data_IF_010324327193
#
_entry.id   IF_010324327193
#
_cell.length_a   1.000
_cell.length_b   1.000
_cell.length_c   1.000
_cell.angle_alpha   90.00
_cell.angle_beta   90.00
_cell.angle_gamma   90.00
#
_symmetry.space_group_name_H-M   'P 1'
#
loop_
_entity.id
_entity.type
_entity.pdbx_description
1 polymer ?
2 non-polymer ?
3 water ?
#
# COMPACT_ATOMS: atom_id res chain seq x y z
N UNK A 22 10.28 -4.85 -24.80
CA UNK A 22 11.13 -4.53 -23.60
C UNK A 22 11.48 -5.79 -22.81
N UNK A 23 12.77 -6.14 -22.81
CA UNK A 23 13.25 -7.39 -22.23
C UNK A 23 13.69 -7.28 -20.75
N UNK A 24 13.70 -6.07 -20.21
CA UNK A 24 14.18 -5.86 -18.85
C UNK A 24 13.11 -6.04 -17.79
N UNK A 25 13.33 -5.38 -16.66
CA UNK A 25 12.37 -5.42 -15.55
C UNK A 25 11.53 -4.17 -15.56
N UNK A 26 10.26 -4.32 -15.20
CA UNK A 26 9.32 -3.21 -15.04
C UNK A 26 8.90 -3.13 -13.56
N UNK A 27 9.24 -2.01 -12.93
CA UNK A 27 8.97 -1.78 -11.51
C UNK A 27 7.73 -0.90 -11.32
N UNK A 28 6.76 -1.39 -10.56
CA UNK A 28 5.56 -0.60 -10.24
C UNK A 28 5.70 0.14 -8.93
N UNK A 29 5.62 1.47 -8.98
CA UNK A 29 5.60 2.31 -7.78
C UNK A 29 4.35 3.17 -7.76
N UNK A 30 4.14 3.88 -6.66
CA UNK A 30 3.08 4.88 -6.55
C UNK A 30 3.66 6.19 -6.05
N UNK A 31 2.92 7.28 -6.26
CA UNK A 31 3.35 8.64 -5.89
C UNK A 31 3.40 8.88 -4.38
N UNK A 32 4.00 10.01 -4.00
CA UNK A 32 4.09 10.42 -2.61
C UNK A 32 5.16 9.66 -1.85
N UNK A 33 4.82 9.24 -0.64
CA UNK A 33 5.81 8.69 0.30
C UNK A 33 6.51 7.43 -0.21
N UNK A 34 5.76 6.57 -0.92
CA UNK A 34 6.33 5.33 -1.45
C UNK A 34 7.43 5.63 -2.48
N UNK A 35 7.16 6.53 -3.41
CA UNK A 35 8.16 6.95 -4.39
C UNK A 35 9.37 7.61 -3.70
N UNK A 36 9.06 8.59 -2.87
CA UNK A 36 10.07 9.33 -2.10
C UNK A 36 11.03 8.40 -1.34
N UNK A 37 10.45 7.46 -0.60
CA UNK A 37 11.25 6.57 0.25
C UNK A 37 11.84 5.36 -0.48
N UNK A 38 11.31 5.02 -1.66
CA UNK A 38 11.92 3.96 -2.48
C UNK A 38 13.16 4.44 -3.23
N UNK A 39 13.17 5.71 -3.64
CA UNK A 39 14.26 6.23 -4.49
C UNK A 39 15.68 6.03 -3.93
N UNK A 40 15.90 6.25 -2.63
CA UNK A 40 17.21 5.92 -2.03
C UNK A 40 17.61 4.46 -2.17
N UNK A 41 16.67 3.54 -1.96
CA UNK A 41 16.93 2.11 -2.14
C UNK A 41 17.29 1.79 -3.59
N UNK A 42 16.55 2.36 -4.54
CA UNK A 42 16.87 2.24 -5.96
C UNK A 42 18.24 2.86 -6.30
N UNK A 43 18.53 4.02 -5.71
CA UNK A 43 19.83 4.68 -5.96
C UNK A 43 20.98 3.79 -5.56
N UNK A 44 20.91 3.19 -4.36
CA UNK A 44 21.97 2.30 -3.88
C UNK A 44 22.10 1.04 -4.76
N UNK A 45 21.03 0.66 -5.46
CA UNK A 45 21.05 -0.46 -6.42
C UNK A 45 21.36 -0.07 -7.87
N UNK A 46 21.82 1.16 -8.10
CA UNK A 46 22.20 1.62 -9.45
C UNK A 46 21.04 2.01 -10.36
N UNK A 47 19.90 2.36 -9.77
CA UNK A 47 18.72 2.72 -10.54
C UNK A 47 18.28 4.11 -10.10
N UNK A 48 18.26 5.04 -11.04
CA UNK A 48 17.78 6.39 -10.80
C UNK A 48 16.84 6.83 -11.90
N UNK A 49 15.74 7.45 -11.49
CA UNK A 49 14.84 8.11 -12.43
C UNK A 49 15.50 9.33 -13.05
N UNK A 50 15.17 9.58 -14.32
CA UNK A 50 15.77 10.67 -15.09
C UNK A 50 14.95 11.97 -15.04
N UNK A 51 13.80 11.93 -14.38
CA UNK A 51 13.00 13.13 -14.15
C UNK A 51 12.05 12.87 -13.00
N UNK A 52 11.38 13.92 -12.52
CA UNK A 52 10.41 13.76 -11.44
C UNK A 52 9.10 13.25 -12.04
N UNK A 53 8.70 12.00 -11.70
CA UNK A 53 7.45 11.51 -12.26
C UNK A 53 6.20 12.28 -11.80
N UNK A 54 6.26 12.84 -10.60
CA UNK A 54 5.15 13.64 -10.05
C UNK A 54 4.78 14.83 -10.96
N UNK A 55 5.72 15.29 -11.78
CA UNK A 55 5.51 16.45 -12.66
C UNK A 55 5.26 16.08 -14.15
N UNK A 56 5.08 14.80 -14.47
CA UNK A 56 5.03 14.35 -15.86
C UNK A 56 3.76 13.60 -16.23
N UNK A 57 3.39 13.73 -17.50
CA UNK A 57 2.29 13.00 -18.14
C UNK A 57 2.71 11.61 -18.61
N UNK A 58 4.02 11.37 -18.71
CA UNK A 58 4.55 10.08 -19.12
C UNK A 58 4.05 9.03 -18.13
N UNK A 59 3.83 7.83 -18.64
CA UNK A 59 3.26 6.73 -17.85
C UNK A 59 4.34 5.70 -17.48
N UNK A 60 5.23 5.45 -18.43
CA UNK A 60 6.37 4.57 -18.27
C UNK A 60 7.57 5.50 -18.25
N UNK A 61 8.47 5.29 -17.29
CA UNK A 61 9.64 6.15 -17.10
C UNK A 61 10.91 5.29 -17.26
N UNK A 62 11.88 5.78 -18.06
CA UNK A 62 13.18 5.12 -18.11
C UNK A 62 13.97 5.44 -16.85
N UNK A 63 15.07 4.71 -16.65
CA UNK A 63 15.99 4.98 -15.53
C UNK A 63 17.41 5.05 -16.05
N UNK A 64 18.34 5.34 -15.13
CA UNK A 64 19.78 5.25 -15.38
C UNK A 64 20.23 3.83 -15.79
N UNK A 65 19.45 2.82 -15.43
CA UNK A 65 19.71 1.45 -15.85
C UNK A 65 18.78 1.17 -17.04
N UNK A 66 19.35 0.86 -18.22
CA UNK A 66 18.50 0.54 -19.37
C UNK A 66 17.71 -0.79 -19.26
N UNK A 67 18.05 -1.64 -18.29
CA UNK A 67 17.28 -2.86 -18.00
C UNK A 67 16.10 -2.68 -17.03
N UNK A 68 15.86 -1.44 -16.58
CA UNK A 68 14.79 -1.18 -15.61
C UNK A 68 13.98 0.03 -16.06
N UNK A 69 12.67 -0.12 -16.06
CA UNK A 69 11.75 1.00 -16.27
C UNK A 69 10.73 1.04 -15.13
N UNK A 70 10.09 2.17 -14.96
CA UNK A 70 9.24 2.41 -13.80
C UNK A 70 7.85 2.79 -14.28
N UNK A 71 6.85 2.20 -13.63
CA UNK A 71 5.45 2.63 -13.77
C UNK A 71 5.02 3.34 -12.51
N UNK A 72 4.30 4.44 -12.67
CA UNK A 72 3.76 5.20 -11.55
C UNK A 72 2.28 4.95 -11.57
N UNK A 73 1.81 4.23 -10.57
CA UNK A 73 0.43 3.74 -10.53
C UNK A 73 -0.21 4.26 -9.29
N UNK A 74 -1.55 4.19 -9.24
CA UNK A 74 -2.28 4.36 -7.97
C UNK A 74 -1.87 3.21 -7.04
N UNK A 75 -1.78 3.47 -5.74
CA UNK A 75 -1.31 2.45 -4.79
C UNK A 75 -2.11 1.13 -4.90
N UNK A 76 -3.43 1.26 -5.03
CA UNK A 76 -4.33 0.10 -5.12
C UNK A 76 -4.09 -0.77 -6.37
N UNK A 77 -3.53 -0.19 -7.43
CA UNK A 77 -3.30 -0.93 -8.67
C UNK A 77 -1.93 -1.64 -8.74
N UNK A 78 -1.05 -1.39 -7.78
CA UNK A 78 0.30 -1.98 -7.81
C UNK A 78 0.25 -3.53 -7.74
N UNK A 79 -0.51 -4.10 -6.79
CA UNK A 79 -0.63 -5.58 -6.78
C UNK A 79 -1.21 -6.16 -8.06
N UNK A 80 -2.21 -5.48 -8.62
CA UNK A 80 -2.83 -5.87 -9.89
C UNK A 80 -1.85 -5.98 -11.06
N UNK A 81 -1.05 -4.94 -11.29
CA UNK A 81 -0.04 -4.95 -12.34
C UNK A 81 1.03 -6.03 -12.11
N UNK A 82 1.46 -6.21 -10.86
CA UNK A 82 2.48 -7.22 -10.54
C UNK A 82 1.92 -8.63 -10.66
N UNK A 83 0.69 -8.84 -10.18
CA UNK A 83 0.01 -10.14 -10.29
C UNK A 83 -0.10 -10.60 -11.73
N UNK A 84 -0.54 -9.70 -12.60
CA UNK A 84 -0.76 -10.02 -14.01
C UNK A 84 0.51 -10.08 -14.84
N UNK A 85 1.64 -9.60 -14.30
CA UNK A 85 2.91 -9.61 -15.01
C UNK A 85 3.11 -8.38 -15.89
N UNK A 86 2.19 -7.40 -15.83
CA UNK A 86 2.39 -6.15 -16.56
C UNK A 86 3.54 -5.33 -15.95
N UNK A 87 3.82 -5.56 -14.67
CA UNK A 87 5.05 -5.18 -13.99
C UNK A 87 5.62 -6.45 -13.41
N UNK A 88 6.95 -6.55 -13.40
CA UNK A 88 7.64 -7.75 -12.90
C UNK A 88 7.75 -7.74 -11.38
N UNK A 89 7.84 -6.54 -10.83
CA UNK A 89 7.93 -6.35 -9.38
C UNK A 89 7.46 -4.96 -9.01
N UNK A 90 7.19 -4.76 -7.73
CA UNK A 90 6.64 -3.50 -7.28
C UNK A 90 6.76 -3.28 -5.80
N UNK A 91 6.42 -2.06 -5.42
CA UNK A 91 6.40 -1.66 -4.03
C UNK A 91 4.95 -1.31 -3.71
N UNK A 92 4.37 -2.08 -2.79
CA UNK A 92 2.98 -1.92 -2.38
C UNK A 92 2.90 -1.92 -0.87
N UNK A 93 2.01 -1.06 -0.35
CA UNK A 93 1.74 -1.02 1.08
C UNK A 93 1.04 -2.29 1.53
N UNK A 94 1.35 -2.75 2.75
CA UNK A 94 0.72 -3.93 3.33
C UNK A 94 -0.80 -3.80 3.36
N UNK A 95 -1.28 -2.59 3.63
CA UNK A 95 -2.73 -2.32 3.62
C UNK A 95 -3.37 -2.70 2.28
N UNK A 96 -2.73 -2.32 1.17
CA UNK A 96 -3.22 -2.63 -0.18
C UNK A 96 -3.18 -4.14 -0.44
N UNK A 97 -2.07 -4.77 -0.04
CA UNK A 97 -1.88 -6.21 -0.19
C UNK A 97 -2.90 -7.04 0.56
N UNK A 98 -3.17 -6.65 1.81
CA UNK A 98 -4.18 -7.35 2.61
C UNK A 98 -5.55 -7.24 1.98
N UNK A 99 -5.87 -6.06 1.49
CA UNK A 99 -7.18 -5.79 0.89
C UNK A 99 -7.34 -6.46 -0.48
N UNK A 100 -6.32 -6.34 -1.32
CA UNK A 100 -6.32 -6.94 -2.65
C UNK A 100 -6.25 -8.47 -2.56
N UNK A 101 -5.39 -8.96 -1.68
CA UNK A 101 -5.02 -10.37 -1.65
C UNK A 101 -3.64 -10.53 -2.26
N UNK A 102 -2.77 -11.24 -1.55
CA UNK A 102 -1.38 -11.44 -1.96
C UNK A 102 -1.06 -12.88 -2.36
N UNK A 103 -2.10 -13.70 -2.60
CA UNK A 103 -1.91 -15.12 -2.92
C UNK A 103 -1.25 -15.36 -4.30
N UNK A 104 -1.26 -14.36 -5.19
CA UNK A 104 -0.74 -14.54 -6.56
C UNK A 104 0.44 -13.63 -6.92
N UNK A 105 1.14 -13.20 -5.87
CA UNK A 105 2.45 -12.58 -5.98
C UNK A 105 3.27 -13.19 -4.85
N UNK A 106 4.58 -13.01 -4.89
CA UNK A 106 5.44 -13.30 -3.72
C UNK A 106 5.79 -12.00 -3.05
N UNK A 107 5.64 -11.96 -1.73
CA UNK A 107 6.15 -10.85 -0.93
C UNK A 107 7.55 -11.25 -0.49
N UNK A 108 8.57 -10.54 -0.99
CA UNK A 108 9.96 -10.89 -0.68
C UNK A 108 10.57 -10.12 0.49
N UNK A 109 10.23 -8.84 0.63
CA UNK A 109 10.88 -7.97 1.61
C UNK A 109 9.90 -7.01 2.28
N UNK A 110 10.03 -6.86 3.59
CA UNK A 110 9.45 -5.72 4.26
C UNK A 110 10.48 -4.60 4.16
N UNK A 111 10.15 -3.55 3.42
CA UNK A 111 11.08 -2.45 3.21
C UNK A 111 11.08 -1.42 4.34
N UNK A 112 10.14 -1.54 5.28
CA UNK A 112 10.07 -0.67 6.47
C UNK A 112 9.83 0.80 6.12
N UNK A 113 9.25 1.07 4.95
CA UNK A 113 9.02 2.45 4.52
C UNK A 113 7.53 2.75 4.49
N UNK A 114 7.23 4.05 4.51
CA UNK A 114 5.86 4.56 4.55
C UNK A 114 5.09 3.85 5.65
N UNK A 115 5.68 3.79 6.86
CA UNK A 115 5.08 3.05 7.96
C UNK A 115 3.84 3.81 8.49
N UNK A 116 2.81 3.05 8.84
CA UNK A 116 1.55 3.61 9.34
C UNK A 116 0.75 2.49 10.02
N UNK A 117 -0.46 2.78 10.47
CA UNK A 117 -1.29 1.77 11.09
C UNK A 117 -2.63 1.71 10.41
N UNK A 118 -3.16 0.49 10.20
CA UNK A 118 -4.60 0.34 9.95
C UNK A 118 -5.29 0.41 11.31
N UNK A 119 -6.34 1.23 11.39
CA UNK A 119 -7.08 1.47 12.63
C UNK A 119 -8.56 1.64 12.34
N UNK A 120 -9.35 1.47 13.39
CA UNK A 120 -10.74 1.87 13.40
C UNK A 120 -10.79 3.25 14.02
N UNK A 121 -11.79 4.03 13.63
CA UNK A 121 -12.00 5.34 14.24
C UNK A 121 -13.44 5.78 14.15
N UNK A 122 -13.84 6.67 15.06
CA UNK A 122 -15.17 7.24 15.06
C UNK A 122 -15.15 8.59 15.71
N UNK A 123 -16.35 9.16 15.88
CA UNK A 123 -16.49 10.47 16.50
C UNK A 123 -16.05 10.37 17.94
N UNK A 124 -15.28 11.36 18.38
CA UNK A 124 -14.69 11.32 19.72
C UNK A 124 -15.79 11.17 20.77
N UNK A 125 -15.60 10.20 21.68
CA UNK A 125 -16.51 9.90 22.80
C UNK A 125 -17.94 9.47 22.41
N UNK A 126 -18.18 9.14 21.14
CA UNK A 126 -19.51 8.73 20.68
C UNK A 126 -19.71 7.26 21.06
N UNK A 127 -20.87 6.92 21.65
CA UNK A 127 -21.09 5.53 22.02
C UNK A 127 -21.44 4.68 20.79
N UNK A 128 -20.98 3.43 20.76
CA UNK A 128 -21.35 2.49 19.71
C UNK A 128 -22.84 2.14 19.81
N UNK A 129 -23.51 1.97 18.66
CA UNK A 129 -24.92 1.57 18.71
C UNK A 129 -25.09 0.09 19.06
N UNK A 130 -26.23 -0.23 19.65
CA UNK A 130 -26.60 -1.62 19.93
C UNK A 130 -27.30 -2.18 18.70
N UNK A 131 -26.47 -2.57 17.73
CA UNK A 131 -26.90 -3.27 16.53
C UNK A 131 -25.66 -3.66 15.72
N UNK A 132 -25.88 -4.36 14.62
CA UNK A 132 -24.82 -4.61 13.63
C UNK A 132 -24.21 -3.25 13.27
N UNK A 133 -22.89 -3.16 13.38
CA UNK A 133 -22.17 -1.91 13.08
C UNK A 133 -22.07 -1.74 11.56
N UNK A 134 -22.08 -0.49 11.10
CA UNK A 134 -21.82 -0.16 9.70
C UNK A 134 -20.44 0.48 9.60
N UNK A 135 -19.56 -0.14 8.82
CA UNK A 135 -18.17 0.29 8.70
C UNK A 135 -17.99 0.94 7.32
N UNK A 136 -17.68 2.23 7.30
CA UNK A 136 -17.42 2.95 6.05
C UNK A 136 -15.92 2.91 5.79
N UNK A 137 -15.50 2.38 4.65
CA UNK A 137 -14.08 2.16 4.41
C UNK A 137 -13.79 1.80 2.96
N UNK A 138 -12.56 2.04 2.56
CA UNK A 138 -12.01 1.51 1.31
C UNK A 138 -11.58 0.07 1.52
N UNK A 139 -11.26 -0.27 2.76
CA UNK A 139 -10.70 -1.57 3.10
C UNK A 139 -11.79 -2.53 3.58
N UNK A 140 -12.67 -2.92 2.65
CA UNK A 140 -13.87 -3.72 2.98
C UNK A 140 -13.49 -5.10 3.47
N UNK A 141 -12.49 -5.73 2.83
CA UNK A 141 -12.04 -7.06 3.24
C UNK A 141 -11.35 -7.06 4.60
N UNK A 142 -10.43 -6.13 4.79
CA UNK A 142 -9.73 -5.95 6.06
C UNK A 142 -10.76 -5.66 7.17
N UNK A 143 -11.73 -4.78 6.90
CA UNK A 143 -12.72 -4.42 7.90
C UNK A 143 -13.52 -5.65 8.33
N UNK A 144 -13.98 -6.46 7.36
CA UNK A 144 -14.78 -7.64 7.71
C UNK A 144 -13.96 -8.66 8.53
N UNK A 145 -12.72 -8.88 8.10
CA UNK A 145 -11.81 -9.80 8.77
C UNK A 145 -11.45 -9.34 10.19
N UNK A 146 -11.12 -8.07 10.36
CA UNK A 146 -10.78 -7.55 11.68
C UNK A 146 -11.97 -7.67 12.63
N UNK A 147 -13.15 -7.21 12.19
CA UNK A 147 -14.32 -7.26 13.06
C UNK A 147 -14.75 -8.71 13.33
N UNK A 148 -14.59 -9.60 12.36
CA UNK A 148 -14.81 -11.03 12.60
C UNK A 148 -13.92 -11.57 13.74
N UNK A 149 -12.66 -11.13 13.79
CA UNK A 149 -11.75 -11.51 14.90
C UNK A 149 -12.21 -10.95 16.26
N UNK A 150 -12.98 -9.86 16.24
CA UNK A 150 -13.58 -9.28 17.45
C UNK A 150 -14.94 -9.89 17.81
N UNK A 151 -15.37 -10.92 17.08
CA UNK A 151 -16.67 -11.54 17.29
C UNK A 151 -17.86 -10.83 16.67
N UNK A 152 -17.59 -9.97 15.68
CA UNK A 152 -18.63 -9.13 15.09
C UNK A 152 -18.77 -9.34 13.60
N UNK A 153 -19.98 -9.68 13.17
CA UNK A 153 -20.39 -9.53 11.79
C UNK A 153 -20.78 -8.07 11.62
N UNK A 154 -20.26 -7.44 10.55
CA UNK A 154 -20.51 -6.01 10.31
C UNK A 154 -21.02 -5.79 8.90
N UNK A 155 -21.80 -4.73 8.71
CA UNK A 155 -22.07 -4.19 7.39
C UNK A 155 -20.92 -3.27 7.00
N UNK A 156 -20.53 -3.31 5.73
CA UNK A 156 -19.49 -2.45 5.22
C UNK A 156 -20.07 -1.56 4.12
N UNK A 157 -19.71 -0.27 4.16
CA UNK A 157 -20.02 0.68 3.10
C UNK A 157 -18.71 1.01 2.39
N UNK A 158 -18.59 0.57 1.13
CA UNK A 158 -17.39 0.80 0.32
C UNK A 158 -17.30 2.26 -0.09
N UNK A 159 -16.20 2.89 0.29
CA UNK A 159 -15.85 4.25 -0.09
C UNK A 159 -14.53 4.23 -0.82
N UNK A 160 -14.28 5.29 -1.58
CA UNK A 160 -13.04 5.47 -2.34
C UNK A 160 -12.10 6.52 -1.78
N UNK A 161 -12.59 7.40 -0.91
CA UNK A 161 -11.70 8.35 -0.23
C UNK A 161 -12.34 9.15 0.88
N UNK A 162 -11.54 10.05 1.45
CA UNK A 162 -12.01 11.00 2.48
C UNK A 162 -12.85 10.31 3.56
N UNK A 163 -12.34 9.18 4.05
CA UNK A 163 -13.03 8.37 5.09
C UNK A 163 -13.48 9.19 6.29
N UNK A 164 -12.62 10.11 6.72
CA UNK A 164 -12.86 10.99 7.88
C UNK A 164 -14.23 11.71 7.91
N UNK A 165 -14.80 11.99 6.73
CA UNK A 165 -16.13 12.61 6.64
C UNK A 165 -17.26 11.71 7.12
N UNK A 166 -17.15 10.40 6.82
CA UNK A 166 -18.29 9.48 6.95
C UNK A 166 -18.99 9.51 8.33
N UNK A 167 -18.22 9.37 9.43
CA UNK A 167 -18.89 9.42 10.74
C UNK A 167 -19.56 10.77 11.07
N UNK A 168 -19.05 11.86 10.50
CA UNK A 168 -19.59 13.21 10.77
C UNK A 168 -21.00 13.41 10.21
N UNK A 169 -21.28 12.79 9.06
CA UNK A 169 -22.60 12.87 8.42
C UNK A 169 -23.44 11.60 8.59
N UNK A 170 -23.06 10.76 9.53
CA UNK A 170 -23.84 9.55 9.87
C UNK A 170 -23.72 8.36 8.91
N UNK A 171 -22.80 8.43 7.96
CA UNK A 171 -22.53 7.29 7.09
C UNK A 171 -21.63 6.35 7.87
N UNK A 172 -22.16 5.22 8.27
CA UNK A 172 -21.38 4.30 9.10
C UNK A 172 -21.08 4.80 10.51
N UNK A 173 -20.90 3.83 11.39
CA UNK A 173 -20.64 4.04 12.81
C UNK A 173 -19.15 4.20 13.06
N UNK A 174 -18.35 3.47 12.29
CA UNK A 174 -16.90 3.59 12.34
C UNK A 174 -16.35 3.61 10.93
N UNK A 175 -15.09 4.02 10.82
CA UNK A 175 -14.31 3.86 9.61
C UNK A 175 -13.14 2.96 9.91
N UNK A 176 -12.59 2.36 8.87
CA UNK A 176 -11.28 1.73 8.91
C UNK A 176 -10.42 2.49 7.89
N UNK A 177 -9.24 2.92 8.34
CA UNK A 177 -8.33 3.65 7.47
C UNK A 177 -6.89 3.48 7.95
N UNK A 178 -5.97 3.88 7.08
CA UNK A 178 -4.58 4.06 7.47
C UNK A 178 -4.41 5.38 8.21
N UNK A 179 -3.71 5.30 9.34
CA UNK A 179 -3.40 6.43 10.20
C UNK A 179 -1.90 6.49 10.42
N UNK A 180 -1.30 7.66 10.26
CA UNK A 180 0.12 7.89 10.54
C UNK A 180 0.20 8.76 11.81
N UNK A 181 -0.02 10.07 11.67
CA UNK A 181 0.10 11.01 12.77
C UNK A 181 -1.18 11.07 13.60
N UNK A 182 -2.32 10.81 12.98
CA UNK A 182 -3.62 11.04 13.63
C UNK A 182 -4.19 12.45 13.52
N UNK A 183 -3.50 13.33 12.81
CA UNK A 183 -3.89 14.74 12.71
C UNK A 183 -5.20 14.98 11.95
N UNK A 184 -5.36 14.34 10.81
CA UNK A 184 -6.61 14.36 10.05
C UNK A 184 -7.76 13.94 10.96
N UNK A 185 -7.62 12.80 11.63
CA UNK A 185 -8.66 12.34 12.55
C UNK A 185 -8.96 13.43 13.59
N UNK A 186 -7.93 13.86 14.32
CA UNK A 186 -8.09 14.87 15.37
C UNK A 186 -8.72 16.18 14.86
N UNK A 187 -8.28 16.64 13.68
CA UNK A 187 -8.81 17.86 13.06
C UNK A 187 -10.31 17.79 12.78
N UNK A 188 -10.82 16.57 12.59
CA UNK A 188 -12.22 16.35 12.29
C UNK A 188 -13.06 15.84 13.46
N UNK A 189 -12.51 15.89 14.67
CA UNK A 189 -13.25 15.47 15.88
C UNK A 189 -13.42 13.96 16.00
N UNK A 190 -12.54 13.21 15.36
CA UNK A 190 -12.52 11.76 15.41
C UNK A 190 -11.35 11.32 16.26
N UNK A 191 -11.45 10.12 16.80
CA UNK A 191 -10.36 9.48 17.53
C UNK A 191 -10.26 8.02 17.07
N UNK A 192 -9.03 7.52 17.03
CA UNK A 192 -8.80 6.10 16.77
C UNK A 192 -9.39 5.29 17.94
N UNK A 193 -10.09 4.21 17.61
CA UNK A 193 -10.66 3.32 18.61
C UNK A 193 -9.75 2.11 18.81
N UNK A 194 -9.48 1.36 17.73
CA UNK A 194 -8.67 0.15 17.77
C UNK A 194 -7.52 0.21 16.78
N UNK A 195 -6.39 -0.39 17.17
CA UNK A 195 -5.25 -0.65 16.27
C UNK A 195 -5.47 -2.01 15.62
N UNK A 196 -5.50 -2.06 14.29
CA UNK A 196 -5.70 -3.31 13.57
C UNK A 196 -4.36 -4.00 13.34
N UNK A 197 -3.46 -3.34 12.63
CA UNK A 197 -2.12 -3.84 12.40
C UNK A 197 -1.26 -2.72 11.88
N UNK A 198 0.06 -2.94 11.99
CA UNK A 198 1.04 -2.03 11.43
C UNK A 198 1.13 -2.30 9.95
N UNK A 199 1.46 -1.24 9.23
CA UNK A 199 1.53 -1.26 7.80
C UNK A 199 2.87 -0.68 7.39
N UNK A 200 3.47 -1.32 6.40
CA UNK A 200 4.66 -0.79 5.75
C UNK A 200 4.64 -1.27 4.33
N UNK A 201 5.48 -0.64 3.50
CA UNK A 201 5.59 -0.99 2.11
C UNK A 201 6.48 -2.22 1.90
N UNK A 202 6.09 -3.06 0.94
CA UNK A 202 6.65 -4.38 0.75
C UNK A 202 7.06 -4.51 -0.71
N UNK A 203 8.16 -5.22 -0.91
CA UNK A 203 8.59 -5.60 -2.26
C UNK A 203 7.90 -6.89 -2.68
N UNK A 204 7.07 -6.79 -3.72
CA UNK A 204 6.37 -7.93 -4.30
C UNK A 204 6.88 -8.22 -5.71
N UNK A 205 6.82 -9.50 -6.09
CA UNK A 205 7.31 -9.97 -7.38
C UNK A 205 6.28 -10.87 -8.04
N UNK A 206 6.16 -10.76 -9.36
CA UNK A 206 5.30 -11.63 -10.14
C UNK A 206 5.93 -13.01 -10.07
N UNK A 207 5.11 -14.03 -9.91
CA UNK A 207 5.59 -15.39 -9.62
C UNK A 207 6.33 -16.03 -10.81
N UNK A 208 6.00 -15.62 -12.03
CA UNK A 208 6.71 -16.08 -13.23
C UNK A 208 8.01 -15.28 -13.46
N UNK A 209 7.91 -13.96 -13.37
CA UNK A 209 9.09 -13.09 -13.45
C UNK A 209 10.19 -13.50 -12.47
N UNK A 210 9.79 -13.92 -11.27
CA UNK A 210 10.75 -14.40 -10.26
C UNK A 210 11.60 -15.57 -10.75
N UNK A 211 10.97 -16.45 -11.53
CA UNK A 211 11.62 -17.62 -12.11
C UNK A 211 12.35 -17.28 -13.41
N UNK A 212 11.70 -16.53 -14.29
CA UNK A 212 12.23 -16.27 -15.63
C UNK A 212 13.28 -15.18 -15.68
N UNK A 213 13.19 -14.18 -14.79
CA UNK A 213 14.09 -13.03 -14.81
C UNK A 213 14.89 -12.88 -13.51
N UNK A 214 15.19 -14.01 -12.87
CA UNK A 214 15.87 -13.99 -11.57
C UNK A 214 17.25 -13.33 -11.63
N UNK A 215 17.98 -13.53 -12.72
CA UNK A 215 19.32 -12.95 -12.88
C UNK A 215 19.29 -11.41 -12.88
N UNK A 216 18.23 -10.83 -13.41
CA UNK A 216 18.06 -9.37 -13.37
C UNK A 216 17.58 -8.90 -12.00
N UNK A 217 16.64 -9.63 -11.41
CA UNK A 217 16.09 -9.28 -10.09
C UNK A 217 17.09 -9.41 -8.94
N UNK A 218 17.81 -10.53 -8.91
CA UNK A 218 18.61 -10.90 -7.74
C UNK A 218 19.50 -9.78 -7.21
N UNK A 219 20.33 -9.16 -8.08
CA UNK A 219 21.19 -8.10 -7.52
C UNK A 219 20.44 -6.92 -6.93
N UNK A 220 19.32 -6.53 -7.56
CA UNK A 220 18.47 -5.45 -7.04
C UNK A 220 17.90 -5.88 -5.69
N UNK A 221 17.34 -7.09 -5.63
CA UNK A 221 16.80 -7.66 -4.40
C UNK A 221 17.83 -7.70 -3.27
N UNK A 222 19.03 -8.17 -3.61
CA UNK A 222 20.14 -8.21 -2.67
C UNK A 222 20.54 -6.83 -2.18
N UNK A 223 20.52 -5.83 -3.07
CA UNK A 223 20.89 -4.46 -2.71
C UNK A 223 19.87 -3.92 -1.73
N UNK A 224 18.60 -4.11 -2.03
CA UNK A 224 17.49 -3.68 -1.17
C UNK A 224 17.64 -4.28 0.22
N UNK A 225 17.88 -5.59 0.27
CA UNK A 225 18.06 -6.30 1.52
C UNK A 225 19.21 -5.70 2.33
N UNK A 226 20.34 -5.47 1.65
CA UNK A 226 21.49 -4.83 2.29
C UNK A 226 21.16 -3.43 2.81
N UNK A 227 20.46 -2.63 1.99
CA UNK A 227 20.06 -1.27 2.39
C UNK A 227 19.15 -1.24 3.61
N UNK A 228 18.12 -2.08 3.61
CA UNK A 228 17.18 -2.12 4.74
C UNK A 228 17.82 -2.60 6.05
N UNK A 229 18.92 -3.37 5.96
CA UNK A 229 19.64 -3.81 7.18
C UNK A 229 20.24 -2.66 8.03
N UNK A 230 20.44 -1.49 7.44
CA UNK A 230 20.77 -0.27 8.22
C UNK A 230 19.58 0.69 8.28
X LIG B 1 -5.17 10.77 10.78
X LIG B 1 -4.02 12.56 10.20
X LIG B 1 -4.24 11.34 10.16
X LIG B 1 -3.30 10.55 9.32
X LIG B 1 -2.38 9.95 10.21
X LIG B 1 -2.54 11.44 8.30
X LIG B 1 -1.15 11.45 8.65
X LIG B 1 -2.78 10.99 6.88
X LIG B 1 -3.73 10.20 6.65
X LIG B 1 -2.05 11.41 5.96
#
# INVERSE_FOLDING_TARGET
GMTEVTNSLPTSGLLNEANDEFLGLTLALSKGRILEETMPLLRAAGVELLEDPEASRKLIFPTSNPNVRVLILRASDVPTYVEHGAADFGVAGKDVLLEHGANHVYELLDLKIAQCKLMTAGVKDAPLPNRRLRIATKYVNVARAYFASQGQQVDVIKLYGSMELAPLVGLGDLIVDVVDTGNTLRANGLEARDHICDVSSRLIVNQVSYKRKFALLEPILDSFKNSINSTS
TLA O1 O11 C1 C2 O2 C3 O3 C4 O4 O41
#
